data_IF_094997863508
#
_entry.id   IF_094997863508
#
_cell.length_a   1.000
_cell.length_b   1.000
_cell.length_c   1.000
_cell.angle_alpha   90.00
_cell.angle_beta   90.00
_cell.angle_gamma   90.00
#
_symmetry.space_group_name_H-M   'P 1'
#
loop_
_entity.id
_entity.type
_entity.pdbx_description
1 polymer ?
#
# COMPACT_ATOMS: atom_id res chain seq x y z
N UNK A 1 14.19 -4.21 -4.38
CA UNK A 1 13.05 -3.77 -4.27
C UNK A 1 13.27 -2.38 -3.17
N UNK A 2 12.97 -1.27 -3.53
CA UNK A 2 13.45 0.05 -2.73
C UNK A 2 12.84 -0.06 -1.47
N UNK A 3 13.49 0.43 -0.71
CA UNK A 3 13.50 0.41 0.75
C UNK A 3 12.07 1.63 1.03
N UNK A 4 11.23 1.00 0.97
CA UNK A 4 9.60 2.19 0.82
C UNK A 4 9.82 3.12 2.23
N UNK A 5 10.24 2.35 3.69
CA UNK A 5 10.55 3.65 4.80
C UNK A 5 11.66 4.26 4.74
N UNK A 6 12.19 4.69 3.46
CA UNK A 6 13.20 6.16 3.61
C UNK A 6 12.95 6.82 2.35
N UNK A 7 11.49 6.08 1.77
CA UNK A 7 10.72 7.33 0.99
C UNK A 7 9.90 8.74 1.78
N UNK A 8 10.13 9.99 1.35
CA UNK A 8 9.47 10.82 1.99
C UNK A 8 7.80 11.16 1.50
N UNK A 9 7.21 11.49 2.49
CA UNK A 9 5.69 11.68 1.92
C UNK A 9 5.53 11.93 1.03
N UNK A 10 4.50 11.62 -0.29
CA UNK A 10 4.49 12.63 -1.20
C UNK A 10 4.07 12.38 -2.40
N UNK A 11 4.58 12.20 -3.23
CA UNK A 11 3.23 11.87 -4.87
C UNK A 11 4.30 10.74 -5.38
N UNK A 12 5.67 10.33 -4.77
CA UNK A 12 6.28 8.99 -5.14
C UNK A 12 5.76 8.17 -4.50
N UNK A 13 5.67 8.24 -2.90
CA UNK A 13 5.52 7.25 -2.35
C UNK A 13 3.86 6.74 -2.53
N UNK A 14 2.78 8.20 -2.53
CA UNK A 14 1.37 7.89 -3.47
C UNK A 14 1.38 6.96 -4.27
N UNK A 15 2.03 6.59 -5.01
CA UNK A 15 2.30 6.44 -6.10
C UNK A 15 2.68 4.73 -5.84
N UNK A 16 3.72 4.81 -4.80
CA UNK A 16 3.74 3.31 -4.62
C UNK A 16 3.40 2.54 -4.01
N UNK A 17 1.78 3.41 -3.48
CA UNK A 17 0.71 2.68 -2.24
C UNK A 17 -0.28 2.34 -3.60
N UNK A 18 -0.13 3.38 -4.84
CA UNK A 18 -1.16 3.08 -5.56
C UNK A 18 -1.17 1.75 -6.49
N UNK A 19 0.53 1.27 -7.11
CA UNK A 19 1.30 0.13 -7.01
C UNK A 19 1.00 -1.09 -6.11
N UNK A 20 0.97 -0.36 -5.08
CA UNK A 20 1.09 -1.87 -4.22
C UNK A 20 -0.70 -2.34 -3.98
N UNK A 21 -1.57 -1.28 -4.34
CA UNK A 21 -3.01 -1.32 -4.15
C UNK A 21 -3.51 -2.06 -5.52
N UNK A 22 -2.28 -2.29 -6.50
CA UNK A 22 -2.47 -3.04 -8.01
C UNK A 22 -3.97 -1.75 -8.80
N UNK A 23 -3.94 -0.37 -8.21
CA UNK A 23 -4.77 0.33 -9.28
C UNK A 23 -3.41 1.36 -10.33
N UNK A 24 -3.29 0.33 -11.23
CA UNK A 24 -2.40 0.73 -12.21
C UNK A 24 -3.39 0.39 -13.71
N UNK A 25 -3.08 2.02 -14.15
CA UNK A 25 -3.74 1.98 -15.85
C UNK A 25 -2.56 1.27 -16.48
N UNK A 26 -2.88 0.13 -17.66
CA UNK A 26 -1.98 -0.36 -18.54
C UNK A 26 -2.13 0.55 -19.46
N UNK A 27 -1.54 1.11 -20.43
CA UNK A 27 -1.23 1.96 -21.48
C UNK A 27 -1.02 1.47 -22.57
N UNK A 28 -1.50 1.09 -22.98
CA UNK A 28 -1.31 -0.15 -24.54
C UNK A 28 -1.39 0.77 -25.73
N UNK A 29 -0.81 0.29 -26.63
CA UNK A 29 -0.38 0.94 -27.81
C UNK A 29 -0.65 -0.20 -28.77
N UNK A 30 -1.76 0.25 -29.75
CA UNK A 30 -1.70 -0.30 -31.24
C UNK A 30 -0.79 -0.13 -32.00
N UNK A 31 -0.16 -0.96 -32.74
CA UNK A 31 0.80 -0.72 -33.85
C UNK A 31 0.10 -2.15 -35.00
N UNK A 32 1.00 -1.81 -36.16
CA UNK A 32 -0.08 -2.67 -37.06
C UNK A 32 0.85 -3.90 -37.38
N UNK A 33 1.00 -4.50 -36.13
CA UNK A 33 1.85 -5.78 -35.99
C UNK A 33 1.14 -6.42 -34.09
N UNK A 34 0.37 -5.34 -33.81
CA UNK A 34 -0.52 -5.84 -32.43
C UNK A 34 -0.33 -4.50 -31.40
N UNK A 35 -0.77 -5.21 -30.41
CA UNK A 35 -0.86 -4.25 -29.02
C UNK A 35 0.35 -4.69 -28.59
N UNK A 36 1.21 -3.55 -27.86
CA UNK A 36 2.26 -3.49 -26.96
C UNK A 36 1.80 -2.83 -25.43
N UNK A 37 2.72 -3.15 -24.69
CA UNK A 37 2.51 -2.33 -23.85
C UNK A 37 3.28 -1.12 -23.60
N UNK A 38 2.89 0.01 -23.52
CA UNK A 38 3.68 1.56 -23.76
C UNK A 38 3.39 2.06 -22.49
N UNK A 39 2.86 1.95 -21.52
CA UNK A 39 3.09 2.44 -19.89
C UNK A 39 2.44 1.86 -18.62
N UNK A 40 2.92 1.74 -17.53
CA UNK A 40 1.91 1.48 -16.72
C UNK A 40 2.29 2.66 -15.88
N UNK A 41 0.76 3.26 -15.38
CA UNK A 41 0.65 4.35 -14.54
C UNK A 41 -0.16 4.35 -13.58
N UNK A 42 0.38 4.53 -12.20
CA UNK A 42 -0.91 4.74 -11.25
C UNK A 42 -1.84 5.12 -11.36
N UNK A 43 -3.40 4.58 -11.66
CA UNK A 43 -4.58 5.25 -11.64
C UNK A 43 -5.11 6.17 -10.48
N UNK A 44 -4.72 7.75 -10.75
CA UNK A 44 -5.22 8.28 -9.64
C UNK A 44 -7.30 8.15 -9.80
N UNK A 45 -7.28 7.62 -8.95
CA UNK A 45 -9.12 7.16 -8.88
C UNK A 45 -9.97 8.16 -8.72
N UNK A 46 -9.16 9.05 -8.13
CA UNK A 46 -9.48 10.92 -7.57
C UNK A 46 -8.20 11.99 -7.63
N UNK A 47 -8.57 13.25 -8.34
CA UNK A 47 -7.64 14.19 -8.15
C UNK A 47 -6.80 14.60 -6.93
N UNK A 48 -6.98 13.25 -5.56
CA UNK A 48 -6.95 13.69 -4.31
C UNK A 48 -6.31 12.66 -3.18
N UNK A 49 -5.94 11.35 -4.48
CA UNK A 49 -5.44 10.18 -3.52
C UNK A 49 -3.96 10.76 -3.19
N UNK A 50 -3.84 11.44 -2.04
CA UNK A 50 -2.59 11.82 -1.52
C UNK A 50 -2.39 10.78 0.13
N UNK A 51 -2.46 9.66 0.14
CA UNK A 51 -2.49 9.21 1.57
C UNK A 51 -1.35 8.86 2.29
N UNK A 52 -0.06 9.71 1.95
CA UNK A 52 0.55 10.19 2.69
C UNK A 52 0.75 10.91 3.61
N UNK A 53 -0.26 11.97 2.84
CA UNK A 53 0.21 13.35 3.03
C UNK A 53 -1.33 13.84 3.89
N UNK A 54 -2.18 13.45 3.69
CA UNK A 54 -4.04 13.41 4.47
C UNK A 54 -4.24 12.58 5.06
N UNK A 55 -4.93 12.92 5.63
CA UNK A 55 -5.90 12.20 6.77
C UNK A 55 -6.99 11.47 5.78
N UNK A 56 -7.60 12.64 4.49
CA UNK A 56 -8.87 11.65 3.73
C UNK A 56 -8.26 10.57 3.25
N UNK A 57 -6.60 10.73 2.30
CA UNK A 57 -5.95 9.89 1.56
C UNK A 57 -6.05 8.41 2.50
N UNK A 58 -5.49 8.77 3.58
CA UNK A 58 -4.96 7.94 4.26
C UNK A 58 -6.35 6.95 4.70
N UNK A 59 -7.37 7.72 5.25
CA UNK A 59 -8.75 6.52 5.15
C UNK A 59 -9.40 6.23 4.20
N UNK A 60 -8.89 6.85 2.62
CA UNK A 60 -9.03 5.76 1.93
C UNK A 60 -8.22 4.69 1.38
N UNK A 61 -7.17 4.47 2.03
CA UNK A 61 -6.11 3.19 2.05
C UNK A 61 -6.60 2.49 3.26
N UNK A 62 -7.48 3.46 4.35
CA UNK A 62 -7.69 1.72 5.65
C UNK A 62 -9.29 1.41 5.17
N UNK A 63 -9.50 2.07 4.64
CA UNK A 63 -11.19 1.31 3.77
C UNK A 63 -10.96 0.49 2.76
N UNK A 64 -9.60 0.93 1.87
CA UNK A 64 -9.64 -0.53 0.81
C UNK A 64 -8.80 -1.89 1.50
N UNK A 65 -7.64 -1.45 2.67
CA UNK A 65 -7.14 -2.51 3.40
C UNK A 65 -8.22 -3.29 4.18
N UNK A 66 -9.49 -2.78 4.62
CA UNK A 66 -10.50 -3.12 5.31
C UNK A 66 -11.28 -4.34 4.79
N UNK A 67 -11.73 -3.90 3.12
CA UNK A 67 -12.02 -4.44 2.14
C UNK A 67 -11.82 -5.24 1.74
N UNK A 68 -10.32 -5.54 1.56
CA UNK A 68 -9.74 -6.67 1.55
C UNK A 68 -9.57 -7.49 2.76
N UNK A 69 -9.93 -7.29 3.50
CA UNK A 69 -9.62 -8.43 4.78
C UNK A 69 -8.37 -8.46 6.02
N UNK A 70 -7.80 -7.19 5.53
CA UNK A 70 -7.14 -6.36 6.78
C UNK A 70 -7.61 -5.50 7.41
N UNK A 71 -6.99 -5.45 9.13
CA UNK A 71 -7.54 -4.50 10.12
C UNK A 71 -6.24 -3.70 10.49
N UNK A 72 -6.36 -2.40 10.87
CA UNK A 72 -5.54 -1.62 10.73
C UNK A 72 -4.97 -1.78 12.71
N UNK A 73 -3.90 -2.16 12.98
CA UNK A 73 -3.51 -1.42 14.22
C UNK A 73 -2.54 -0.47 14.38
N UNK A 74 -3.23 0.82 15.58
CA UNK A 74 -2.66 2.27 15.61
C UNK A 74 -2.02 2.11 16.85
N UNK A 75 -0.48 2.38 17.30
CA UNK A 75 -0.42 2.67 18.73
C UNK A 75 0.34 3.58 18.77
N UNK A 76 0.17 4.93 19.71
CA UNK A 76 0.75 5.86 20.10
C UNK A 76 2.22 5.73 20.94
N UNK A 77 3.16 5.62 20.52
CA UNK A 77 4.20 5.40 21.60
C UNK A 77 4.73 7.32 22.29
N UNK A 78 5.65 6.78 22.73
CA UNK A 78 6.24 7.67 23.77
C UNK A 78 7.34 8.36 22.51
N UNK A 79 7.77 7.89 21.23
CA UNK A 79 8.32 8.20 20.21
C UNK A 79 7.84 8.66 18.97
N UNK A 80 6.32 8.37 18.91
CA UNK A 80 5.52 8.55 17.63
C UNK A 80 4.74 7.43 17.60
N UNK A 81 3.81 7.84 16.39
CA UNK A 81 3.10 6.59 16.12
C UNK A 81 3.33 5.42 15.48
N UNK A 82 3.19 4.33 15.79
CA UNK A 82 3.16 3.14 15.29
C UNK A 82 2.03 2.45 14.28
N UNK A 83 2.57 2.00 13.20
CA UNK A 83 1.28 1.17 12.39
C UNK A 83 1.75 -0.15 11.82
N UNK A 84 0.83 -0.66 11.77
CA UNK A 84 0.79 -2.33 11.50
C UNK A 84 -0.55 -2.51 10.57
N UNK A 85 -0.16 -3.65 9.44
CA UNK A 85 -1.69 -4.24 8.95
C UNK A 85 -1.49 -5.58 9.01
N UNK A 86 -2.82 -6.16 9.54
CA UNK A 86 -2.35 -7.81 9.87
C UNK A 86 -4.12 -8.34 9.37
N UNK A 87 -3.93 -9.61 8.69
CA UNK A 87 -5.11 -10.57 8.09
C UNK A 87 -6.11 -10.89 9.86
N UNK A 88 -7.09 -10.62 9.31
CA UNK A 88 -8.63 -10.74 10.51
C UNK A 88 -8.35 -12.40 10.57
N UNK A 89 -8.31 -12.39 11.98
CA UNK A 89 -8.16 -13.11 12.61
C UNK A 89 -6.80 -14.02 12.85
N UNK A 90 -5.35 -13.00 12.59
CA UNK A 90 -4.36 -13.29 12.96
C UNK A 90 -3.80 -12.23 13.67
N UNK A 91 -3.18 -12.93 14.75
CA UNK A 91 -2.31 -11.49 15.91
C UNK A 91 -0.93 -11.21 15.04
N UNK A 92 -0.90 -11.92 14.37
CA UNK A 92 0.83 -11.63 13.81
C UNK A 92 0.72 -10.53 12.89
N UNK A 93 1.17 -9.66 13.46
CA UNK A 93 1.66 -8.23 12.87
C UNK A 93 2.38 -8.27 11.96
N UNK A 94 2.47 -7.85 10.38
CA UNK A 94 3.30 -7.38 9.41
C UNK A 94 3.93 -6.47 9.87
N UNK A 95 5.47 -6.31 9.45
CA UNK A 95 6.09 -5.29 9.86
C UNK A 95 5.53 -4.29 10.06
N UNK A 96 5.54 -3.63 11.93
CA UNK A 96 5.23 -2.40 11.79
C UNK A 96 6.42 -1.07 11.63
N UNK A 97 5.73 -0.05 11.49
CA UNK A 97 6.64 1.39 10.60
C UNK A 97 6.16 2.19 12.30
N UNK A 98 7.18 3.11 12.20
CA UNK A 98 7.19 4.31 13.69
C UNK A 98 7.39 5.26 12.94
N UNK A 99 6.62 6.59 13.29
CA UNK A 99 6.65 7.63 12.65
C UNK A 99 6.05 8.88 13.30
N UNK A 100 6.72 9.89 13.06
CA UNK A 100 5.85 11.29 13.85
C UNK A 100 4.42 12.13 13.41
N UNK A 101 4.17 11.10 12.11
CA UNK A 101 3.03 11.47 11.32
C UNK A 101 2.01 10.34 10.77
N UNK A 102 1.13 10.24 11.07
CA UNK A 102 -0.29 9.74 11.26
C UNK A 102 -0.21 9.03 9.84
N UNK A 103 -0.69 9.80 8.24
CA UNK A 103 -0.92 9.50 7.20
C UNK A 103 0.21 8.52 6.56
N UNK A 104 1.64 8.94 6.65
CA UNK A 104 2.53 8.53 6.45
C UNK A 104 2.90 7.26 7.00
N UNK A 105 2.64 7.44 8.37
CA UNK A 105 2.98 5.67 8.99
C UNK A 105 1.93 4.54 8.73
N UNK A 106 0.38 4.91 8.22
CA UNK A 106 -0.85 3.99 7.99
C UNK A 106 -0.32 3.74 6.23
N UNK A 107 0.36 4.68 5.31
CA UNK A 107 0.50 4.38 4.12
C UNK A 107 2.03 3.50 3.76
N UNK A 108 2.48 3.63 4.24
CA UNK A 108 3.76 2.56 4.72
C UNK A 108 3.60 1.39 5.24
N UNK A 109 3.07 1.63 6.56
CA UNK A 109 2.56 0.10 7.13
C UNK A 109 0.89 -0.40 5.93
N UNK A 110 0.97 0.14 5.30
CA UNK A 110 -0.24 -0.80 4.07
C UNK A 110 0.86 -1.04 3.28
N UNK A 111 1.36 -0.18 2.46
CA UNK A 111 2.37 -1.06 1.29
C UNK A 111 3.23 -2.17 2.15
N UNK A 112 4.04 -2.07 3.02
CA UNK A 112 4.79 -3.23 3.52
C UNK A 112 3.97 -4.79 4.05
N UNK A 113 2.49 -4.28 4.18
CA UNK A 113 1.58 -5.28 4.58
C UNK A 113 0.82 -6.01 3.01
N UNK A 114 0.62 -5.42 2.33
CA UNK A 114 0.77 -5.96 0.62
C UNK A 114 2.01 -6.46 -0.02
N UNK A 115 2.47 -5.81 0.24
CA UNK A 115 4.45 -6.44 -0.22
C UNK A 115 4.02 -7.73 0.30
N UNK A 116 4.56 -8.17 1.51
CA UNK A 116 4.40 -9.48 2.41
C UNK A 116 3.36 -10.23 2.15
N UNK A 117 2.50 -9.71 1.85
CA UNK A 117 1.30 -10.92 1.30
C UNK A 117 2.16 -11.83 -0.20
N UNK A 118 2.25 -10.54 -0.79
CA UNK A 118 3.12 -10.94 -2.28
C UNK A 118 4.06 -11.61 -2.49
N UNK A 119 4.97 -11.63 -1.25
CA UNK A 119 6.17 -12.24 -0.72
C UNK A 119 5.53 -13.81 -0.62
N UNK A 120 4.63 -14.19 0.35
CA UNK A 120 3.65 -15.37 1.18
C UNK A 120 3.23 -16.06 0.30
N UNK A 121 4.14 -16.99 -0.86
CA UNK A 121 3.31 -18.39 -1.40
C UNK A 121 2.32 -18.91 -0.65
N UNK A 122 0.74 -18.97 -0.87
CA UNK A 122 -0.20 -19.74 -0.17
C UNK A 122 0.51 -21.28 0.01
N UNK A 123 0.48 -21.76 1.46
CA UNK A 123 1.11 -22.49 2.00
C UNK A 123 0.52 -24.07 1.04
N UNK A 124 1.40 -25.14 0.06
CA UNK A 124 0.80 -25.84 -0.10
C UNK A 124 -0.60 -26.65 0.48
N UNK A 125 -1.71 -26.98 0.13
CA UNK A 125 -2.31 -27.78 0.69
C UNK A 125 -1.94 -28.97 0.41
N UNK A 126 -0.99 -29.97 1.28
CA UNK A 126 -0.77 -30.93 0.87
C UNK A 126 -1.79 -31.95 1.19
N UNK A 127 -2.56 -32.75 -0.12
CA UNK A 127 -3.27 -33.34 -0.50
C UNK A 127 -3.62 -34.54 -0.32
#
# INVERSE_FOLDING_TARGET
MDDVSRMPAGPELDAEMARALGWIEIEMKYSGAGWSLDGVHPIYIQDRFTPSTTWDGAGQVIEEMQRRGWELALNVTGVGVAASFHRQGSYHPFKFFIASYGPFVITIAAILALRSEADHEPPELDK
#
